data_IF_890504488576
#
_entry.id   IF_890504488576
#
_cell.length_a   1.000
_cell.length_b   1.000
_cell.length_c   1.000
_cell.angle_alpha   90.00
_cell.angle_beta   90.00
_cell.angle_gamma   90.00
#
_symmetry.space_group_name_H-M   'P 1'
#
loop_
_entity.id
_entity.type
_entity.pdbx_description
1 polymer ?
#
# COMPACT_ATOMS: atom_id res chain seq x y z
N UNK A 1 -20.76 -6.59 -6.54
CA UNK A 1 -19.78 -7.50 -5.57
C UNK A 1 -20.02 -6.89 -4.13
N UNK A 2 -20.55 -7.50 -3.00
CA UNK A 2 -20.82 -7.24 -1.48
C UNK A 2 -19.51 -7.35 -1.16
N UNK A 3 -18.86 -6.12 -0.23
CA UNK A 3 -17.31 -6.08 0.60
C UNK A 3 -17.80 -5.23 1.31
N UNK A 4 -17.14 -6.26 2.75
CA UNK A 4 -17.34 -6.31 3.92
C UNK A 4 -16.30 -5.32 4.74
N UNK A 5 -16.39 -4.03 5.09
CA UNK A 5 -15.54 -3.41 5.46
C UNK A 5 -15.58 -3.35 7.16
N UNK A 6 -14.38 -3.76 7.38
CA UNK A 6 -13.83 -4.17 8.96
C UNK A 6 -13.28 -2.54 9.47
N UNK A 7 -13.59 -2.16 10.15
CA UNK A 7 -13.14 -0.97 10.48
C UNK A 7 -13.67 0.12 9.18
N UNK A 8 -14.84 0.85 9.94
CA UNK A 8 -15.61 2.14 8.98
C UNK A 8 -14.77 3.45 10.10
N UNK A 9 -13.85 3.67 9.44
CA UNK A 9 -12.90 5.14 9.82
C UNK A 9 -12.75 5.89 8.52
N UNK A 10 -11.63 6.61 8.52
CA UNK A 10 -11.01 7.25 7.52
C UNK A 10 -11.06 6.87 6.48
N UNK A 11 -10.32 5.59 6.42
CA UNK A 11 -9.85 4.57 4.86
C UNK A 11 -10.89 3.72 5.01
N UNK A 12 -11.69 3.05 5.50
CA UNK A 12 -12.47 2.32 5.69
C UNK A 12 -14.37 3.02 5.05
N UNK A 13 -14.08 3.88 5.42
CA UNK A 13 -15.29 5.17 5.56
C UNK A 13 -15.09 5.54 3.85
N UNK A 14 -14.12 5.91 3.58
CA UNK A 14 -13.84 6.84 2.44
C UNK A 14 -13.93 5.95 1.44
N UNK A 15 -13.40 4.39 1.80
CA UNK A 15 -13.44 3.00 0.55
C UNK A 15 -14.94 3.48 0.81
N UNK A 16 -15.90 2.99 0.99
CA UNK A 16 -16.96 2.90 1.35
C UNK A 16 -17.65 3.88 0.53
N UNK A 17 -17.52 5.21 0.78
CA UNK A 17 -18.10 6.41 -0.32
C UNK A 17 -17.32 6.00 -2.05
N UNK A 18 -16.29 5.88 -1.85
CA UNK A 18 -15.63 5.35 -3.44
C UNK A 18 -16.15 4.06 -3.63
N UNK A 19 -16.33 3.18 -3.13
CA UNK A 19 -17.20 1.96 -4.05
C UNK A 19 -18.55 2.06 -3.77
N UNK A 20 -19.51 2.78 -3.37
CA UNK A 20 -20.79 2.86 -3.91
C UNK A 20 -20.95 3.69 -4.95
N UNK A 21 -19.99 4.69 -5.12
CA UNK A 21 -20.11 5.68 -6.32
C UNK A 21 -20.04 4.89 -7.59
N UNK A 22 -19.12 3.76 -7.51
CA UNK A 22 -18.95 3.31 -8.79
C UNK A 22 -20.24 2.55 -9.24
N UNK A 23 -21.45 2.45 -8.08
CA UNK A 23 -22.50 1.76 -8.25
C UNK A 23 -21.69 -0.11 -8.70
N UNK A 24 -20.67 -0.51 -8.43
CA UNK A 24 -21.03 -2.06 -9.10
C UNK A 24 -20.79 -3.17 -7.31
N UNK A 25 -20.55 -2.06 -6.73
CA UNK A 25 -20.53 -2.62 -4.70
C UNK A 25 -21.32 -2.59 -4.20
N UNK A 26 -22.18 -3.44 -3.08
CA UNK A 26 -22.86 -3.10 -1.83
C UNK A 26 -21.94 -3.12 -1.15
N UNK A 27 -21.84 -2.15 -0.21
CA UNK A 27 -20.68 -2.07 1.30
C UNK A 27 -21.19 -2.33 2.33
N UNK A 28 -20.90 -3.15 3.28
CA UNK A 28 -21.42 -3.79 4.31
C UNK A 28 -20.02 -2.60 5.41
N UNK A 29 -20.62 -2.53 6.57
CA UNK A 29 -19.64 -2.03 7.68
C UNK A 29 -19.68 -2.54 8.91
N UNK A 30 -18.62 -3.28 9.38
CA UNK A 30 -18.41 -4.03 10.66
C UNK A 30 -17.43 -2.73 11.91
N UNK A 31 -18.16 -1.95 12.37
CA UNK A 31 -17.01 -1.38 13.69
C UNK A 31 -18.13 -1.17 14.84
N UNK A 32 -17.52 -0.57 15.76
CA UNK A 32 -18.26 -0.15 17.05
C UNK A 32 -19.19 1.13 16.57
N UNK A 33 -19.05 1.71 15.89
CA UNK A 33 -19.42 3.18 15.28
C UNK A 33 -20.56 2.71 13.59
N UNK A 34 -21.02 1.69 13.17
CA UNK A 34 -21.29 1.11 11.62
C UNK A 34 -22.57 1.97 11.47
N UNK A 35 -23.29 1.71 12.36
CA UNK A 35 -25.03 2.33 12.69
C UNK A 35 -24.87 4.06 12.04
N UNK A 36 -24.19 4.60 12.73
CA UNK A 36 -23.74 5.82 12.83
C UNK A 36 -22.55 6.20 11.20
N UNK A 37 -21.70 5.43 10.14
CA UNK A 37 -21.32 5.60 9.07
C UNK A 37 -22.44 5.27 8.06
N UNK A 38 -23.62 4.08 8.65
CA UNK A 38 -24.76 4.14 7.56
C UNK A 38 -25.40 5.16 7.52
N UNK A 39 -25.85 6.36 9.05
CA UNK A 39 -26.72 7.23 8.26
C UNK A 39 -26.33 8.06 8.00
N UNK A 40 -24.25 7.98 8.15
CA UNK A 40 -23.75 9.43 7.56
C UNK A 40 -23.79 8.93 5.76
N UNK A 41 -24.26 7.87 5.45
CA UNK A 41 -23.93 7.35 3.89
C UNK A 41 -22.75 6.67 3.01
N UNK A 42 -22.20 6.53 4.64
CA UNK A 42 -20.66 5.95 4.17
C UNK A 42 -20.67 4.33 3.68
N UNK A 43 -21.66 3.80 4.12
CA UNK A 43 -21.70 2.30 3.60
C UNK A 43 -23.33 1.88 3.27
N UNK A 44 -23.82 0.51 2.62
CA UNK A 44 -25.19 0.90 2.67
C UNK A 44 -25.96 -0.50 3.32
N UNK A 45 -25.15 -1.24 4.59
CA UNK A 45 -25.36 -2.17 5.45
C UNK A 45 -24.56 -1.83 6.86
N UNK A 46 -24.65 -2.02 7.69
CA UNK A 46 -24.56 -2.03 9.01
C UNK A 46 -24.71 -3.19 10.39
N UNK A 47 -23.49 -3.82 10.41
CA UNK A 47 -23.44 -4.82 11.34
C UNK A 47 -22.73 -4.64 12.29
N UNK A 48 -23.31 -5.40 13.51
CA UNK A 48 -22.85 -5.39 14.87
C UNK A 48 -21.98 -6.69 15.01
N UNK A 49 -22.04 -7.74 14.56
CA UNK A 49 -21.51 -9.52 14.42
C UNK A 49 -20.63 -9.71 12.92
N UNK A 50 -19.31 -10.14 13.41
CA UNK A 50 -18.65 -9.63 11.86
C UNK A 50 -19.09 -11.22 11.36
N UNK A 51 -19.41 -12.40 11.65
CA UNK A 51 -19.68 -13.37 10.89
C UNK A 51 -21.19 -13.50 10.13
N UNK A 52 -22.06 -12.56 10.41
CA UNK A 52 -23.02 -11.89 9.59
C UNK A 52 -22.74 -10.64 8.47
N UNK A 53 -22.20 -9.99 8.97
CA UNK A 53 -21.39 -9.24 8.03
C UNK A 53 -20.63 -9.75 6.18
N UNK A 54 -19.91 -10.76 7.04
CA UNK A 54 -19.13 -11.69 6.14
C UNK A 54 -20.09 -12.59 5.14
N UNK A 55 -21.41 -13.35 5.35
CA UNK A 55 -22.14 -13.92 4.97
C UNK A 55 -22.23 -13.86 3.40
N UNK A 56 -21.92 -14.09 2.40
CA UNK A 56 -21.91 -14.13 1.06
C UNK A 56 -21.27 -12.66 0.85
N UNK A 57 -20.45 -12.54 1.44
CA UNK A 57 -19.57 -11.41 1.10
C UNK A 57 -18.47 -11.74 0.14
N UNK A 58 -17.96 -10.87 -1.05
CA UNK A 58 -17.01 -11.60 -2.06
C UNK A 58 -15.74 -10.93 -1.53
N UNK A 59 -15.49 -10.14 -0.99
CA UNK A 59 -14.60 -9.21 -0.79
C UNK A 59 -14.92 -8.76 0.83
N UNK A 60 -13.58 -9.04 1.58
CA UNK A 60 -13.54 -8.43 3.32
C UNK A 60 -12.03 -7.77 2.95
N UNK A 61 -12.28 -6.40 3.68
CA UNK A 61 -11.18 -5.64 3.83
C UNK A 61 -11.18 -5.05 5.17
N UNK A 62 -9.97 -5.47 5.86
CA UNK A 62 -9.28 -5.07 6.96
C UNK A 62 -9.18 -3.46 7.46
N UNK A 63 -10.06 -2.72 7.56
CA UNK A 63 -9.18 -1.17 8.10
C UNK A 63 -9.53 -0.42 9.21
N UNK A 64 -8.92 -1.91 10.39
CA UNK A 64 -8.39 -1.22 11.62
C UNK A 64 -7.43 -0.60 11.48
N UNK A 65 -7.51 -0.24 13.12
CA UNK A 65 -5.90 0.66 13.74
C UNK A 65 -4.67 -0.61 13.34
N UNK A 66 -3.55 -0.27 13.32
CA UNK A 66 -2.41 -1.40 13.00
C UNK A 66 -2.63 -1.74 14.31
N UNK A 67 -2.08 -1.72 15.35
CA UNK A 67 -2.37 -2.13 16.86
C UNK A 67 -3.03 -3.91 17.01
N UNK A 68 -4.19 -4.10 16.30
CA UNK A 68 -5.12 -4.92 16.02
C UNK A 68 -5.17 -5.56 14.65
N UNK A 69 -4.62 -4.85 13.78
CA UNK A 69 -4.89 -5.44 12.70
C UNK A 69 -4.57 -6.76 12.43
N UNK A 70 -3.58 -7.13 13.11
CA UNK A 70 -2.98 -8.67 12.70
C UNK A 70 -3.82 -9.66 13.35
N UNK A 71 -4.39 -9.17 14.45
CA UNK A 71 -5.46 -10.39 15.54
C UNK A 71 -6.94 -9.97 14.42
N UNK A 72 -7.16 -9.02 13.79
CA UNK A 72 -8.31 -8.54 13.47
C UNK A 72 -8.45 -9.43 11.52
N UNK A 73 -7.34 -9.42 11.35
CA UNK A 73 -7.09 -10.48 10.14
C UNK A 73 -7.34 -11.97 10.24
N UNK A 74 -6.45 -12.08 11.07
CA UNK A 74 -7.12 -13.56 11.87
C UNK A 74 -8.43 -14.16 11.75
N UNK A 75 -8.95 -13.19 12.59
CA UNK A 75 -10.43 -13.13 12.87
C UNK A 75 -11.34 -13.08 11.58
N UNK A 76 -11.18 -12.43 10.60
CA UNK A 76 -11.60 -12.20 9.20
C UNK A 76 -11.68 -13.71 8.48
N UNK A 77 -10.09 -14.10 8.19
CA UNK A 77 -9.95 -15.30 7.33
C UNK A 77 -10.57 -16.31 8.15
N UNK A 78 -10.64 -16.69 9.08
CA UNK A 78 -11.16 -17.50 10.14
C UNK A 78 -12.99 -17.78 9.92
N UNK A 79 -13.25 -16.61 9.69
CA UNK A 79 -14.83 -16.22 9.72
C UNK A 79 -15.42 -16.44 8.44
N UNK A 80 -14.65 -15.84 7.19
CA UNK A 80 -14.93 -15.30 5.63
C UNK A 80 -14.90 -16.52 5.17
N UNK A 81 -15.92 -16.96 4.29
CA UNK A 81 -16.52 -17.99 3.27
C UNK A 81 -15.01 -18.01 2.22
N UNK A 82 -15.25 -19.52 1.79
CA UNK A 82 -14.47 -19.78 1.04
C UNK A 82 -13.85 -19.31 -0.15
N UNK A 83 -14.67 -19.08 -0.50
CA UNK A 83 -14.88 -18.14 -1.96
C UNK A 83 -14.31 -16.30 -1.58
N UNK A 84 -14.74 -15.99 -0.19
CA UNK A 84 -14.24 -14.43 -0.27
C UNK A 84 -12.83 -13.92 0.15
N UNK A 85 -12.93 -12.95 -0.85
CA UNK A 85 -11.57 -12.82 -1.09
C UNK A 85 -11.19 -11.52 0.31
N UNK A 86 -9.70 -11.47 0.80
CA UNK A 86 -9.59 -10.58 1.78
C UNK A 86 -8.65 -10.15 1.34
N UNK A 87 -8.67 -8.78 2.16
CA UNK A 87 -7.66 -8.00 2.22
C UNK A 87 -7.36 -6.85 3.23
N UNK A 88 -6.35 -6.19 3.73
CA UNK A 88 -6.11 -4.78 4.70
C UNK A 88 -5.35 -3.79 4.18
N UNK A 89 -5.39 -2.27 4.55
CA UNK A 89 -5.16 -1.23 4.34
C UNK A 89 -3.87 -0.57 5.31
N UNK A 90 -3.22 -1.62 5.85
CA UNK A 90 -2.22 -1.40 6.94
C UNK A 90 -0.74 -0.77 6.13
N UNK A 91 0.03 0.09 6.83
CA UNK A 91 1.24 0.80 6.43
C UNK A 91 2.72 -0.39 6.27
N UNK A 92 2.54 -1.39 7.08
CA UNK A 92 3.84 -2.60 6.63
C UNK A 92 2.79 -4.13 6.49
N UNK A 93 3.18 -4.68 5.50
CA UNK A 93 2.99 -5.90 4.79
C UNK A 93 3.48 -7.11 5.62
N UNK A 94 4.54 -6.83 6.21
CA UNK A 94 5.20 -8.50 6.36
C UNK A 94 4.63 -9.27 7.32
N UNK A 95 4.02 -8.52 8.39
CA UNK A 95 3.34 -9.04 9.69
C UNK A 95 2.15 -9.72 9.27
N UNK A 96 1.41 -9.00 8.24
CA UNK A 96 0.17 -9.40 8.13
C UNK A 96 -0.10 -10.61 7.01
N UNK A 97 0.94 -10.15 5.76
CA UNK A 97 1.22 -11.84 5.13
C UNK A 97 1.53 -12.85 5.82
N UNK A 98 2.43 -12.41 7.09
CA UNK A 98 2.61 -14.17 7.95
C UNK A 98 1.23 -15.09 8.82
N UNK A 99 0.73 -13.80 9.32
CA UNK A 99 -0.67 -13.88 9.86
C UNK A 99 -1.69 -14.80 8.63
N UNK A 100 -1.76 -14.05 7.38
CA UNK A 100 -2.38 -14.83 6.42
C UNK A 100 -1.27 -16.44 6.41
N UNK A 101 -0.37 -16.66 6.62
CA UNK A 101 0.26 -17.94 6.33
C UNK A 101 -0.57 -18.82 5.33
N UNK A 102 -0.04 -18.35 3.93
CA UNK A 102 -0.47 -18.83 2.74
C UNK A 102 -2.12 -18.92 2.37
N UNK A 103 -3.06 -18.04 3.08
CA UNK A 103 -4.64 -18.24 2.36
C UNK A 103 -4.43 -17.75 1.25
N UNK A 104 -4.94 -18.97 0.29
CA UNK A 104 -5.38 -18.38 -1.29
C UNK A 104 -6.43 -17.23 -1.47
N UNK A 105 -6.79 -16.36 -0.39
CA UNK A 105 -7.75 -15.36 -0.64
C UNK A 105 -7.60 -14.23 -0.12
N UNK A 106 -5.97 -14.37 0.61
CA UNK A 106 -5.46 -12.98 0.90
C UNK A 106 -4.63 -12.30 -0.16
N UNK A 107 -4.74 -11.11 -0.09
CA UNK A 107 -3.58 -9.71 -0.59
C UNK A 107 -3.59 -8.68 0.07
N UNK A 108 -2.56 -8.78 1.03
CA UNK A 108 -1.92 -7.95 1.63
C UNK A 108 -1.99 -6.42 0.40
N UNK A 109 -2.59 -5.02 0.97
CA UNK A 109 -3.09 -3.73 0.81
C UNK A 109 -2.37 -2.89 1.36
N UNK A 110 -1.49 -1.33 0.67
CA UNK A 110 -1.62 -0.50 1.67
C UNK A 110 -1.66 0.59 0.77
N UNK A 111 -3.20 1.43 0.84
CA UNK A 111 -2.95 2.87 -0.23
C UNK A 111 -2.52 3.77 0.34
N UNK A 112 -1.44 4.19 -0.35
CA UNK A 112 -0.52 5.26 0.13
C UNK A 112 -1.34 7.04 -0.07
N UNK A 113 -2.35 6.69 0.71
CA UNK A 113 -3.29 7.71 1.31
C UNK A 113 -4.29 8.38 2.30
N UNK A 114 -3.77 8.98 3.01
CA UNK A 114 -4.31 9.19 4.57
C UNK A 114 -4.59 10.83 5.05
N UNK A 115 -4.79 11.16 6.14
CA UNK A 115 -4.63 12.09 6.99
C UNK A 115 -4.27 11.86 8.07
N UNK A 116 -3.67 13.10 8.63
CA UNK A 116 -3.11 13.27 9.66
C UNK A 116 -4.22 12.88 11.20
N UNK A 117 -6.02 12.90 10.78
CA UNK A 117 -6.76 12.80 11.74
C UNK A 117 -7.42 11.37 11.47
N UNK A 118 -8.30 11.06 12.44
CA UNK A 118 -8.71 9.51 12.75
C UNK A 118 -10.43 9.54 12.74
N UNK A 119 -11.58 8.33 12.28
CA UNK A 119 -12.60 8.78 12.49
C UNK A 119 -13.39 9.12 10.96
N UNK A 120 -14.89 8.65 11.13
CA UNK A 120 -15.65 8.14 9.70
C UNK A 120 -15.83 9.71 9.39
N UNK A 121 -16.03 10.82 10.15
CA UNK A 121 -16.29 11.75 10.22
C UNK A 121 -15.30 13.11 8.80
N UNK A 122 -14.47 12.17 9.00
CA UNK A 122 -13.09 12.71 7.63
C UNK A 122 -13.43 11.95 6.67
N UNK A 123 -13.84 10.96 6.06
CA UNK A 123 -14.26 9.96 5.21
C UNK A 123 -14.03 10.89 4.12
N UNK A 124 -13.69 10.51 2.85
CA UNK A 124 -14.04 10.71 1.44
C UNK A 124 -13.98 10.93 0.73
N UNK A 125 -14.70 11.14 -0.51
CA UNK A 125 -15.13 9.93 -1.53
C UNK A 125 -13.92 9.62 -2.34
N UNK A 126 -13.05 10.84 -2.86
CA UNK A 126 -11.61 11.09 -3.51
C UNK A 126 -10.38 11.21 -2.65
N UNK A 127 -10.37 10.57 -1.59
CA UNK A 127 -9.11 10.23 -0.57
C UNK A 127 -8.24 9.18 -1.61
N UNK A 128 -8.68 8.35 -2.24
CA UNK A 128 -7.56 7.00 -3.17
C UNK A 128 -7.71 7.85 -4.41
N UNK A 129 -8.01 8.79 -4.91
CA UNK A 129 -7.33 9.39 -6.60
C UNK A 129 -6.47 9.67 -6.82
N UNK A 130 -6.31 8.90 -7.79
CA UNK A 130 -4.73 8.81 -8.14
C UNK A 130 -3.56 8.39 -7.52
N UNK A 131 -3.86 8.10 -5.96
CA UNK A 131 -3.00 7.38 -4.84
C UNK A 131 -2.65 6.06 -5.37
N UNK A 132 -1.27 5.95 -5.33
CA UNK A 132 -1.12 4.85 -5.20
C UNK A 132 -1.64 3.60 -4.39
N UNK A 133 -2.07 2.46 -4.72
CA UNK A 133 -2.23 1.56 -3.90
C UNK A 133 -1.73 0.45 -4.04
N UNK A 134 -0.46 -0.16 -3.13
CA UNK A 134 0.49 -1.41 -3.40
C UNK A 134 -0.76 -2.99 -2.85
N UNK A 135 -0.30 -3.62 -3.54
CA UNK A 135 -0.83 -5.11 -3.28
C UNK A 135 0.23 -5.85 -3.14
N UNK A 136 0.32 -7.25 -2.01
CA UNK A 136 1.42 -7.32 -1.96
C UNK A 136 0.62 -9.42 -1.78
N UNK A 137 0.60 -9.77 -3.15
CA UNK A 137 0.07 -11.17 -3.23
C UNK A 137 1.21 -11.57 -3.12
N UNK A 138 0.90 -12.98 -2.14
CA UNK A 138 2.53 -14.57 -2.54
C UNK A 138 2.10 -15.68 -3.12
N UNK A 139 3.00 -16.76 -3.34
CA UNK A 139 2.77 -17.58 -4.55
C UNK A 139 1.74 -18.16 -4.49
N UNK A 140 0.64 -18.12 -3.28
CA UNK A 140 -0.17 -19.03 -2.92
C UNK A 140 -1.53 -18.33 -3.29
N UNK A 141 -1.10 -16.84 -3.48
CA UNK A 141 -2.49 -15.85 -3.71
C UNK A 141 -3.80 -16.43 -5.21
N UNK A 142 -4.96 -16.71 -5.01
CA UNK A 142 -5.38 -17.01 -6.04
C UNK A 142 -5.99 -15.89 -6.39
N UNK A 143 -5.89 -16.25 -8.43
CA UNK A 143 -6.23 -15.77 -9.17
C UNK A 143 -7.52 -14.24 -9.13
N UNK A 144 -8.76 -15.24 -8.67
CA UNK A 144 -9.76 -14.46 -8.21
C UNK A 144 -9.76 -13.65 -7.02
N UNK A 145 -8.86 -13.90 -6.00
CA UNK A 145 -8.71 -12.78 -4.96
C UNK A 145 -8.05 -11.42 -5.29
N UNK A 146 -6.92 -11.88 -6.42
CA UNK A 146 -6.32 -10.74 -6.66
C UNK A 146 -7.27 -9.92 -7.50
N UNK A 147 -7.50 -10.56 -8.60
CA UNK A 147 -8.62 -9.60 -9.18
C UNK A 147 -10.06 -8.79 -8.44
N UNK A 148 -10.09 -9.27 -8.03
CA UNK A 148 -11.51 -8.66 -6.48
C UNK A 148 -10.57 -7.52 -5.95
N UNK A 149 -9.55 -7.72 -5.58
CA UNK A 149 -8.66 -6.47 -4.72
C UNK A 149 -8.58 -5.84 -5.54
N UNK A 150 -7.92 -6.37 -6.68
CA UNK A 150 -7.52 -5.24 -7.85
C UNK A 150 -8.80 -4.30 -8.11
N UNK A 151 -9.72 -5.00 -8.79
CA UNK A 151 -11.01 -4.46 -9.23
C UNK A 151 -11.46 -3.12 -8.11
N UNK A 152 -11.56 -3.63 -6.97
CA UNK A 152 -11.79 -2.95 -5.78
C UNK A 152 -11.08 -1.42 -5.73
N UNK A 153 -9.50 -1.53 -5.96
CA UNK A 153 -8.82 -0.76 -5.93
C UNK A 153 -9.19 0.70 -6.99
N UNK A 154 -8.87 -0.13 -7.94
CA UNK A 154 -9.19 0.80 -9.09
C UNK A 154 -10.60 1.13 -9.64
N UNK A 155 -11.58 0.91 -8.79
CA UNK A 155 -13.26 1.44 -8.86
C UNK A 155 -12.85 2.74 -7.38
N UNK A 156 -12.19 2.29 -6.63
CA UNK A 156 -11.46 3.43 -5.96
C UNK A 156 -11.01 4.85 -6.57
N UNK A 157 -10.59 4.72 -7.71
CA UNK A 157 -9.75 5.37 -7.86
C UNK A 157 -8.12 5.77 -8.14
N UNK A 158 -7.67 4.50 -7.13
CA UNK A 158 -6.54 4.28 -6.58
C UNK A 158 -5.93 3.81 -8.14
N UNK A 159 -4.46 4.06 -7.67
CA UNK A 159 -3.33 3.01 -9.31
C UNK A 159 -2.45 1.89 -8.21
N UNK A 160 -3.15 0.56 -8.49
CA UNK A 160 -2.71 -0.60 -7.87
C UNK A 160 -1.06 -0.99 -8.71
N UNK A 161 -0.31 -1.27 -7.69
CA UNK A 161 0.82 -1.25 -7.54
C UNK A 161 1.19 -2.61 -7.05
N UNK A 162 1.63 -3.87 -7.77
CA UNK A 162 1.87 -5.02 -7.03
C UNK A 162 3.42 -5.01 -7.10
N UNK A 163 3.88 -5.42 -5.97
CA UNK A 163 5.27 -5.80 -5.45
C UNK A 163 5.10 -6.79 -4.09
N UNK A 164 6.34 -7.71 -3.48
CA UNK A 164 6.62 -9.00 -2.44
C UNK A 164 6.16 -7.75 -1.24
N UNK A 165 5.80 -7.86 -0.25
CA UNK A 165 5.93 -7.95 1.23
C UNK A 165 6.82 -7.31 1.87
N UNK A 166 8.03 -7.79 1.49
CA UNK A 166 9.17 -7.80 2.40
C UNK A 166 9.84 -6.51 1.46
N UNK A 167 9.74 -6.11 0.46
CA UNK A 167 10.20 -4.87 -0.25
C UNK A 167 9.23 -3.92 -0.01
N UNK A 168 8.17 -4.14 -0.38
CA UNK A 168 7.13 -2.39 0.07
C UNK A 168 7.98 -2.62 1.68
N UNK A 169 8.12 -3.31 2.78
CA UNK A 169 8.27 -2.62 3.91
C UNK A 169 9.90 -2.38 3.93
N UNK A 170 10.86 -2.70 2.91
CA UNK A 170 12.44 -2.13 2.67
C UNK A 170 12.02 -0.77 2.22
N UNK A 171 11.26 -0.62 1.32
CA UNK A 171 11.01 0.80 0.26
C UNK A 171 10.43 1.55 1.54
N UNK A 172 9.34 1.38 2.07
CA UNK A 172 8.34 2.24 3.23
C UNK A 172 9.37 2.92 4.69
N UNK A 173 10.33 2.13 4.91
CA UNK A 173 11.68 2.10 5.50
C UNK A 173 12.01 2.89 5.16
N UNK A 174 12.69 3.44 3.67
CA UNK A 174 13.68 4.39 3.38
C UNK A 174 12.52 5.74 3.08
N UNK A 175 11.50 5.61 2.40
CA UNK A 175 10.94 7.01 2.21
C UNK A 175 9.69 7.24 2.65
N UNK A 176 9.13 6.72 3.57
CA UNK A 176 8.24 7.11 4.86
C UNK A 176 8.64 7.48 6.15
N UNK A 177 8.95 5.62 6.71
CA UNK A 177 9.32 5.54 8.23
C UNK A 177 10.29 6.18 8.47
N UNK A 178 11.82 6.26 8.13
CA UNK A 178 13.02 7.13 8.20
C UNK A 178 13.01 8.77 7.62
N UNK A 179 12.04 9.24 7.40
CA UNK A 179 11.68 10.54 7.33
C UNK A 179 11.25 10.98 7.91
N UNK A 180 10.12 10.17 8.58
CA UNK A 180 9.49 10.48 10.28
C UNK A 180 10.55 10.39 11.32
N UNK A 181 11.40 9.53 11.21
CA UNK A 181 12.27 9.20 12.49
C UNK A 181 13.08 10.55 12.68
N UNK A 182 13.62 10.93 10.94
CA UNK A 182 14.32 12.39 11.06
C UNK A 182 13.64 13.51 11.25
N UNK A 183 12.32 13.65 10.98
CA UNK A 183 11.80 14.89 11.37
C UNK A 183 11.50 14.91 12.76
N UNK A 184 11.30 14.04 13.79
CA UNK A 184 11.45 14.22 14.97
C UNK A 184 12.46 14.20 15.42
N UNK A 185 13.84 13.94 14.94
CA UNK A 185 15.01 13.54 15.74
C UNK A 185 15.36 15.40 15.17
N UNK A 186 15.19 15.90 14.12
CA UNK A 186 15.25 17.44 13.72
C UNK A 186 14.61 18.48 14.74
N UNK A 187 13.57 18.31 15.25
CA UNK A 187 12.48 18.75 16.27
C UNK A 187 13.57 18.86 17.40
N UNK A 188 13.63 17.45 17.96
CA UNK A 188 14.57 17.65 19.28
C UNK A 188 15.99 17.57 19.61
N UNK A 189 16.45 18.07 18.35
CA UNK A 189 18.16 18.59 18.05
C UNK A 189 17.77 20.04 17.93
N UNK A 190 16.63 20.76 17.16
CA UNK A 190 16.12 21.85 17.50
C UNK A 190 16.31 22.47 19.00
N UNK A 191 15.25 21.96 19.60
CA UNK A 191 14.93 22.37 21.07
C UNK A 191 16.04 22.56 21.53
N UNK A 192 17.11 21.48 21.89
CA UNK A 192 18.29 21.16 22.55
C UNK A 192 19.06 22.57 22.62
N UNK A 193 19.28 22.51 21.09
CA UNK A 193 20.13 24.08 20.64
C UNK A 193 19.77 24.95 21.20
N UNK A 194 18.29 25.73 21.10
CA UNK A 194 17.98 26.89 21.20
C UNK A 194 17.39 26.95 22.97
N UNK A 195 17.51 25.61 23.70
CA UNK A 195 17.14 25.80 25.29
C UNK A 195 15.69 26.38 25.95
N UNK A 196 15.59 27.17 26.69
CA UNK A 196 14.09 27.56 26.34
C UNK A 196 13.66 28.59 25.78
N UNK A 197 14.28 29.08 24.66
CA UNK A 197 13.98 30.36 23.21
C UNK A 197 13.29 29.77 22.88
N UNK A 198 11.92 29.66 22.45
CA UNK A 198 11.14 29.43 21.26
C UNK A 198 11.54 29.38 19.94
N UNK A 199 11.35 28.57 18.82
CA UNK A 199 12.01 28.64 17.78
C UNK A 199 11.31 29.96 16.96
N UNK A 200 10.99 31.21 17.24
CA UNK A 200 10.61 32.20 16.80
C UNK A 200 10.78 32.42 14.65
N UNK A 201 11.92 31.52 14.42
CA UNK A 201 12.67 31.61 13.41
C UNK A 201 12.96 30.53 12.36
N UNK A 202 12.17 29.54 12.37
CA UNK A 202 12.05 28.54 11.38
C UNK A 202 11.95 28.57 10.06
N UNK A 203 12.60 28.86 9.13
CA UNK A 203 13.04 28.75 8.03
C UNK A 203 11.55 27.96 7.31
N UNK A 204 11.23 28.25 5.78
CA UNK A 204 10.41 27.23 4.87
C UNK A 204 11.42 25.57 5.20
N UNK A 205 12.40 25.86 5.06
CA UNK A 205 13.03 24.27 4.88
C UNK A 205 12.95 23.21 6.35
N UNK A 206 13.20 24.31 7.49
CA UNK A 206 13.17 23.53 8.52
C UNK A 206 11.33 23.21 9.01
N UNK A 207 10.56 23.92 8.73
CA UNK A 207 9.16 23.24 8.63
C UNK A 207 8.70 22.63 7.48
N UNK A 208 8.92 22.48 6.42
CA UNK A 208 8.90 21.15 5.59
C UNK A 208 9.30 20.01 5.92
N UNK A 209 10.89 20.02 6.46
CA UNK A 209 11.75 19.01 7.15
C UNK A 209 10.88 18.04 8.01
N UNK A 210 10.19 19.04 8.97
CA UNK A 210 9.45 18.73 10.13
C UNK A 210 8.05 18.70 10.44
N UNK A 211 7.56 18.67 9.06
CA UNK A 211 5.76 18.42 8.81
C UNK A 211 5.17 17.69 9.82
N UNK A 212 5.82 16.60 9.24
CA UNK A 212 5.13 15.40 9.83
C UNK A 212 5.53 14.81 11.10
N UNK A 213 6.22 15.44 11.90
CA UNK A 213 6.81 15.15 13.26
C UNK A 213 5.63 15.85 14.43
N UNK A 214 4.45 16.09 13.67
CA UNK A 214 3.15 16.38 14.45
C UNK A 214 2.14 14.91 14.46
N UNK A 215 2.43 13.95 14.10
CA UNK A 215 1.41 13.16 13.49
C UNK A 215 1.04 11.76 14.76
N UNK A 216 0.22 11.15 14.63
CA UNK A 216 -0.02 10.42 15.87
C UNK A 216 0.89 9.39 16.61
N UNK A 217 1.17 9.71 17.67
CA UNK A 217 2.35 8.90 18.23
C UNK A 217 2.07 7.32 18.60
N UNK A 218 0.73 7.13 18.68
CA UNK A 218 0.34 5.92 18.89
C UNK A 218 0.42 5.24 17.79
N UNK A 219 0.38 5.67 16.29
CA UNK A 219 0.27 4.71 14.90
C UNK A 219 1.90 4.78 14.94
N UNK A 220 2.45 5.75 14.83
CA UNK A 220 3.69 5.87 14.22
C UNK A 220 4.64 4.79 14.96
N UNK A 221 4.39 4.76 16.75
CA UNK A 221 4.89 3.35 17.15
C UNK A 221 4.44 2.27 16.40
N UNK A 222 3.54 1.55 15.98
CA UNK A 222 3.15 0.54 15.56
C UNK A 222 3.96 0.43 14.50
N UNK A 223 3.84 1.30 13.43
CA UNK A 223 4.19 1.11 12.34
C UNK A 223 5.93 0.92 12.64
N UNK A 224 6.98 2.12 13.58
CA UNK A 224 7.68 1.35 13.61
C UNK A 224 8.19 0.06 14.43
N UNK A 225 7.19 -0.60 15.14
CA UNK A 225 7.47 -1.89 15.73
C UNK A 225 7.33 -2.48 14.73
N UNK A 226 6.42 -2.96 13.74
CA UNK A 226 6.06 -3.70 13.01
C UNK A 226 6.97 -4.02 11.42
N UNK A 227 8.02 -2.59 11.32
CA UNK A 227 8.79 -2.53 10.10
C UNK A 227 10.50 -2.45 11.25
N UNK A 228 10.40 -2.79 11.86
CA UNK A 228 11.80 -2.45 12.72
C UNK A 228 13.15 -2.84 12.42
N UNK A 229 13.00 -3.94 11.73
CA UNK A 229 14.55 -4.48 10.75
C UNK A 229 14.80 -3.88 9.79
N UNK A 230 14.26 -3.62 9.10
CA UNK A 230 13.81 -2.95 7.55
C UNK A 230 14.67 -0.99 8.31
N UNK A 231 13.60 -0.58 9.43
CA UNK A 231 13.92 0.67 9.59
C UNK A 231 15.74 1.14 10.35
N UNK A 232 15.54 -0.40 11.17
CA UNK A 232 16.91 -0.03 11.77
C UNK A 232 17.93 0.00 10.57
N UNK A 233 17.61 -0.74 9.80
CA UNK A 233 18.95 -0.79 8.28
C UNK A 233 19.13 0.12 7.48
N UNK A 234 18.31 1.38 7.82
CA UNK A 234 17.94 3.07 7.09
C UNK A 234 18.48 3.53 8.19
N UNK A 235 18.21 3.41 9.58
CA UNK A 235 19.07 3.72 10.46
C UNK A 235 20.38 4.26 10.40
N UNK A 236 21.00 2.97 10.55
CA UNK A 236 22.45 2.50 10.36
C UNK A 236 23.33 3.09 8.81
N UNK A 237 22.41 2.47 7.88
CA UNK A 237 23.40 3.68 6.90
C UNK A 237 23.07 5.02 6.83
N UNK A 238 22.09 5.60 7.36
CA UNK A 238 22.04 6.93 7.40
C UNK A 238 22.99 7.80 8.33
N UNK A 239 23.73 6.53 9.40
CA UNK A 239 24.37 7.51 10.19
C UNK A 239 25.78 7.21 9.53
N UNK A 240 25.62 6.51 9.40
CA UNK A 240 27.09 6.02 8.36
C UNK A 240 27.37 7.16 7.24
N UNK A 241 26.06 7.50 6.65
CA UNK A 241 26.22 8.92 6.00
C UNK A 241 26.32 10.13 6.58
N UNK A 242 25.64 10.40 7.32
CA UNK A 242 25.70 11.50 8.24
C UNK A 242 27.52 11.55 8.84
N UNK A 243 28.32 10.03 9.14
CA UNK A 243 29.58 10.40 9.68
C UNK A 243 30.45 10.72 8.08
N UNK A 244 30.38 10.21 6.90
CA UNK A 244 31.09 10.67 5.68
C UNK A 244 30.99 12.23 5.95
N UNK A 245 29.46 12.64 5.55
CA UNK A 245 29.35 13.96 5.75
C UNK A 245 30.77 15.01 6.74
N UNK A 246 30.16 14.40 8.07
CA UNK A 246 30.96 14.96 9.25
C UNK A 246 32.59 15.30 9.00
N UNK A 247 32.95 14.31 8.65
CA UNK A 247 34.29 13.57 8.06
C UNK A 247 34.56 14.97 6.90
N UNK A 248 34.07 15.04 5.79
CA UNK A 248 34.50 15.64 4.74
C UNK A 248 34.36 17.36 5.30
N UNK A 249 33.41 17.75 6.32
CA UNK A 249 33.23 18.88 7.17
C UNK A 249 34.79 19.41 8.14
N UNK A 250 35.19 17.78 8.53
CA UNK A 250 36.06 17.94 9.81
C UNK A 250 37.90 18.43 8.37
N UNK A 251 37.43 17.65 7.59
CA UNK A 251 39.04 18.06 6.87
C UNK A 251 39.04 19.02 5.58
N UNK A 252 37.69 19.79 5.88
CA UNK A 252 37.72 20.85 4.35
C UNK A 252 37.66 20.57 3.09
N UNK A 253 37.24 18.67 2.57
CA UNK A 253 36.99 18.66 1.67
C UNK A 253 35.81 18.98 0.72
N UNK A 254 35.67 20.59 -0.05
CA UNK A 254 34.86 20.85 -0.34
C UNK A 254 34.23 19.98 -1.63
N UNK A 255 35.54 19.70 -2.77
CA UNK A 255 34.99 19.15 -3.62
C UNK A 255 34.26 18.03 -3.65
N UNK A 256 34.59 17.00 -2.34
CA UNK A 256 33.22 16.02 -1.75
C UNK A 256 32.00 16.41 -1.57
N UNK A 257 31.91 17.55 -0.93
CA UNK A 257 30.65 17.94 -0.48
C UNK A 257 29.76 18.53 -0.96
N UNK A 258 30.85 18.84 -2.83
CA UNK A 258 30.01 19.88 -3.66
C UNK A 258 29.35 18.34 -4.58
N UNK A 259 30.16 17.39 -5.26
CA UNK A 259 30.06 16.33 -5.74
C UNK A 259 28.39 15.72 -4.82
N UNK A 260 28.58 15.16 -3.81
CA UNK A 260 27.28 14.83 -2.98
C UNK A 260 26.45 15.31 -3.10
N UNK A 261 26.66 17.07 -3.33
CA UNK A 261 25.06 17.57 -3.15
C UNK A 261 24.62 17.42 -4.43
N UNK A 262 25.31 17.91 -5.32
CA UNK A 262 24.89 17.56 -6.86
C UNK A 262 24.53 16.21 -7.26
N UNK A 263 25.09 14.92 -6.66
CA UNK A 263 24.47 14.00 -6.73
C UNK A 263 23.00 13.55 -6.21
N UNK A 264 22.96 14.19 -4.87
CA UNK A 264 21.24 14.35 -4.48
C UNK A 264 20.42 15.22 -5.42
N UNK A 265 20.76 16.26 -6.06
CA UNK A 265 20.08 16.70 -7.09
C UNK A 265 19.32 16.37 -7.90
N UNK A 266 20.34 15.87 -8.75
CA UNK A 266 20.05 14.62 -9.95
C UNK A 266 18.88 13.49 -9.65
N UNK A 267 19.09 12.57 -8.69
CA UNK A 267 18.10 11.52 -7.84
C UNK A 267 17.10 12.32 -7.87
N UNK A 268 16.85 13.44 -7.41
CA UNK A 268 15.47 14.10 -6.59
C UNK A 268 14.82 14.99 -8.32
N UNK A 269 15.34 14.86 -8.98
CA UNK A 269 14.99 14.93 -10.24
C UNK A 269 14.46 13.63 -10.96
N UNK A 270 14.83 12.92 -11.20
CA UNK A 270 14.54 11.86 -11.79
C UNK A 270 13.32 11.05 -10.65
N UNK A 271 13.33 10.89 -9.39
CA UNK A 271 12.10 10.94 -8.45
C UNK A 271 10.68 11.61 -9.01
N UNK A 272 11.23 13.14 -9.38
CA UNK A 272 10.17 14.03 -9.58
C UNK A 272 9.20 13.36 -11.02
N UNK A 273 10.52 13.39 -11.85
CA UNK A 273 9.52 12.86 -13.23
C UNK A 273 8.95 11.80 -14.14
N UNK A 274 8.99 10.77 -12.99
CA UNK A 274 8.88 9.43 -13.12
C UNK A 274 7.21 8.99 -12.24
N UNK A 275 7.04 10.45 -11.20
CA UNK A 275 5.53 10.48 -10.48
C UNK A 275 4.57 10.91 -11.85
N UNK A 276 4.74 10.86 -12.84
CA UNK A 276 3.37 11.73 -13.65
C UNK A 276 2.90 10.46 -15.05
N UNK A 277 2.92 9.40 -14.18
CA UNK A 277 2.31 8.12 -15.22
C UNK A 277 1.06 8.15 -15.71
N UNK A 278 0.53 8.93 -16.53
CA UNK A 278 -1.03 9.06 -17.58
C UNK A 278 -0.85 8.93 -19.00
N UNK A 279 -0.20 7.47 -19.76
CA UNK A 279 -0.13 7.02 -20.84
C UNK A 279 -0.78 6.43 -21.42
N UNK A 280 -0.98 6.24 -22.80
CA UNK A 280 -1.77 4.92 -23.59
C UNK A 280 -1.44 4.24 -22.94
N UNK A 281 -2.11 2.75 -22.74
CA UNK A 281 -2.12 1.43 -22.56
C UNK A 281 -2.15 0.37 -23.35
N UNK A 282 -0.94 -0.18 -23.26
CA UNK A 282 -1.34 -1.87 -24.16
C UNK A 282 -2.38 -3.03 -23.90
N UNK A 283 -2.47 -3.39 -24.33
CA UNK A 283 -3.51 -4.99 -23.90
C UNK A 283 -2.62 -5.90 -23.85
N UNK A 284 -2.00 -6.84 -23.46
CA UNK A 284 -1.49 -7.85 -23.48
C UNK A 284 -2.36 -9.00 -23.10
N UNK A 285 -2.95 -10.21 -23.66
CA UNK A 285 -3.61 -11.03 -23.30
C UNK A 285 -2.57 -12.56 -22.94
N UNK A 286 -2.57 -13.04 -21.91
CA UNK A 286 -1.82 -14.42 -21.71
C UNK A 286 -2.77 -15.50 -21.43
N UNK A 287 -2.40 -16.97 -21.93
CA UNK A 287 -3.09 -17.79 -21.96
C UNK A 287 -2.38 -18.78 -20.62
N UNK A 288 -3.17 -19.16 -19.33
CA UNK A 288 -2.75 -19.18 -18.33
C UNK A 288 -3.49 -20.73 -17.92
N UNK A 289 -2.96 -21.43 -17.05
CA UNK A 289 -3.56 -22.51 -16.17
C UNK A 289 -4.20 -22.36 -15.26
N UNK A 290 -5.70 -22.76 -15.23
CA UNK A 290 -6.44 -22.71 -14.12
C UNK A 290 -5.71 -23.37 -12.81
N UNK A 291 -4.77 -22.83 -12.12
CA UNK A 291 -4.20 -23.57 -11.01
C UNK A 291 -3.74 -22.00 -9.53
N UNK A 292 -3.61 -22.23 -8.25
CA UNK A 292 -3.72 -21.34 -7.77
C UNK A 292 -2.15 -20.66 -7.71
N UNK A 293 -2.04 -19.27 -7.50
CA UNK A 293 -0.60 -18.38 -7.51
C UNK A 293 -0.59 -18.35 -8.79
N UNK A 294 -0.97 -18.46 -10.40
CA UNK A 294 -0.57 -17.86 -11.51
C UNK A 294 -0.56 -16.50 -12.07
N UNK A 295 -1.87 -16.04 -11.49
CA UNK A 295 -1.86 -14.19 -11.28
C UNK A 295 -0.74 -13.94 -10.60
N UNK A 296 -0.37 -13.87 -9.30
CA UNK A 296 0.17 -14.00 -8.21
C UNK A 296 1.69 -13.64 -9.26
N UNK A 297 2.10 -14.92 -9.64
CA UNK A 297 3.14 -15.24 -9.96
C UNK A 297 3.54 -14.06 -11.50
N UNK A 298 2.69 -14.13 -12.15
CA UNK A 298 2.55 -12.86 -13.72
C UNK A 298 2.57 -11.66 -13.34
N UNK A 299 2.37 -11.54 -11.70
CA UNK A 299 2.00 -9.83 -11.15
C UNK A 299 3.18 -9.50 -10.25
N UNK A 300 4.14 -10.71 -9.96
CA UNK A 300 5.52 -9.96 -8.94
C UNK A 300 6.00 -10.24 -10.03
N UNK A 301 6.19 -11.15 -11.61
CA UNK A 301 7.40 -11.12 -12.21
C UNK A 301 7.16 -9.69 -13.05
N UNK A 302 6.17 -9.23 -13.41
CA UNK A 302 6.38 -8.03 -13.82
C UNK A 302 6.61 -6.76 -13.15
N UNK A 303 5.86 -7.30 -11.63
CA UNK A 303 6.15 -5.68 -10.65
C UNK A 303 8.19 -5.98 -10.29
N UNK A 304 9.04 -7.12 -10.72
CA UNK A 304 10.39 -7.07 -10.99
C UNK A 304 10.85 -6.73 -11.99
N UNK A 305 10.39 -6.50 -12.89
CA UNK A 305 10.59 -6.06 -14.14
C UNK A 305 10.35 -4.58 -14.37
N UNK A 306 9.63 -3.67 -13.58
CA UNK A 306 9.31 -2.42 -13.32
C UNK A 306 8.38 -2.51 -14.24
N UNK A 307 7.20 -3.19 -14.50
CA UNK A 307 6.27 -3.09 -15.10
C UNK A 307 4.96 -2.83 -14.29
N UNK A 308 4.03 -1.36 -14.48
CA UNK A 308 3.14 -1.41 -13.87
C UNK A 308 1.63 -2.28 -14.83
N UNK A 309 0.83 -2.87 -13.92
CA UNK A 309 -0.59 -3.35 -14.75
C UNK A 309 -1.26 -2.03 -14.57
N UNK A 310 -2.02 -1.47 -15.20
CA UNK A 310 -2.82 -0.53 -15.57
C UNK A 310 -4.63 -0.65 -14.53
N UNK A 311 -4.19 -2.19 -15.65
CA UNK A 311 -5.88 -2.47 -15.26
C UNK A 311 -5.83 -4.43 -15.83
N UNK A 312 -6.43 -5.52 -15.17
CA UNK A 312 -6.86 -6.75 -15.47
C UNK A 312 -7.96 -7.13 -15.19
N UNK A 313 -8.39 -8.28 -16.67
CA UNK A 313 -8.96 -8.81 -16.34
C UNK A 313 -8.95 -10.67 -16.29
N UNK A 314 -10.08 -11.51 -15.81
CA UNK A 314 -10.02 -12.85 -15.88
C UNK A 314 -11.08 -13.35 -16.44
N UNK A 315 -10.76 -14.12 -17.74
CA UNK A 315 -11.80 -15.23 -18.61
C UNK A 315 -11.34 -16.13 -18.29
N UNK A 316 -12.46 -17.24 -17.75
CA UNK A 316 -12.00 -18.54 -17.70
C UNK A 316 -12.21 -19.54 -18.82
N UNK A 317 -11.70 -20.32 -19.02
CA UNK A 317 -11.80 -21.34 -20.56
C UNK A 317 -13.26 -22.31 -20.01
N UNK A 318 -14.26 -22.32 -21.20
CA UNK A 318 -14.96 -23.82 -20.43
C UNK A 318 -14.60 -24.99 -19.98
N UNK A 319 -13.68 -24.99 -20.10
CA UNK A 319 -13.02 -26.48 -19.69
C UNK A 319 -12.65 -26.50 -18.17
N UNK A 320 -12.77 -24.82 -17.65
CA UNK A 320 -12.17 -24.84 -16.59
C UNK A 320 -11.21 -25.25 -15.99
N UNK A 321 -10.05 -25.62 -16.94
CA UNK A 321 -8.89 -25.95 -17.18
C UNK A 321 -7.40 -24.84 -17.27
N UNK A 322 -7.59 -24.00 -18.27
CA UNK A 322 -7.31 -22.74 -18.45
C UNK A 322 -8.36 -21.38 -18.46
N UNK A 323 -7.18 -20.24 -19.01
CA UNK A 323 -8.37 -19.28 -18.81
C UNK A 323 -7.11 -18.10 -19.92
N UNK A 324 -7.72 -16.90 -20.00
CA UNK A 324 -7.25 -15.69 -20.31
C UNK A 324 -6.65 -14.74 -19.73
N UNK A 325 -5.26 -14.48 -18.49
CA UNK A 325 -5.39 -12.92 -18.34
C UNK A 325 -5.32 -12.00 -19.06
N UNK A 326 -6.12 -11.18 -19.08
CA UNK A 326 -5.87 -9.55 -19.72
C UNK A 326 -5.12 -8.70 -19.33
N UNK A 327 -4.05 -8.35 -19.61
CA UNK A 327 -3.13 -7.24 -18.60
C UNK A 327 -3.34 -5.87 -19.63
N UNK A 328 -3.74 -4.89 -18.99
CA UNK A 328 -3.43 -3.79 -19.47
C UNK A 328 -2.35 -2.41 -18.81
N UNK A 329 -1.16 -2.69 -19.49
CA UNK A 329 0.36 -1.69 -19.47
C UNK A 329 0.58 -0.79 -19.73
N UNK A 330 1.11 0.45 -19.32
CA UNK A 330 1.58 1.52 -19.96
C UNK A 330 2.05 1.23 -21.18
N UNK A 331 1.97 1.92 -22.15
CA UNK A 331 2.45 1.72 -23.42
C UNK A 331 4.15 1.77 -23.51
N UNK A 332 4.61 2.59 -23.16
CA UNK A 332 6.28 2.89 -22.92
C UNK A 332 6.64 1.94 -22.00
N UNK A 333 5.98 0.57 -21.27
CA UNK A 333 6.48 -0.50 -20.60
C UNK A 333 5.54 -1.93 -21.74
N UNK A 334 5.03 -1.65 -22.53
CA UNK A 334 4.33 -2.92 -23.18
C UNK A 334 5.72 -3.58 -23.92
N UNK A 335 6.63 -3.56 -24.38
CA UNK A 335 7.63 -4.22 -24.43
C UNK A 335 8.41 -5.38 -23.57
N UNK A 336 8.32 -4.31 -22.50
CA UNK A 336 9.09 -4.81 -21.24
C UNK A 336 8.33 -5.73 -20.66
N UNK A 337 7.00 -5.59 -20.64
CA UNK A 337 5.74 -6.54 -19.99
C UNK A 337 5.68 -8.08 -21.30
N UNK A 338 6.21 -7.61 -22.28
CA UNK A 338 6.04 -8.89 -23.37
C UNK A 338 7.28 -9.61 -23.26
N UNK A 339 8.47 -9.33 -23.18
CA UNK A 339 9.55 -10.34 -22.73
C UNK A 339 9.46 -11.02 -21.95
N UNK A 340 9.21 -10.43 -20.23
CA UNK A 340 8.98 -10.79 -19.26
C UNK A 340 7.99 -11.51 -19.15
N UNK A 341 7.27 -11.58 -19.88
CA UNK A 341 5.54 -12.95 -19.65
C UNK A 341 6.61 -14.24 -20.96
N UNK A 342 6.87 -13.81 -21.67
CA UNK A 342 7.46 -14.51 -22.66
C UNK A 342 8.84 -15.57 -22.05
N UNK A 343 9.39 -15.16 -20.58
CA UNK A 343 10.07 -15.70 -19.37
C UNK A 343 9.57 -16.48 -18.60
N UNK A 344 8.65 -16.76 -18.41
CA UNK A 344 7.72 -17.18 -17.46
C UNK A 344 7.19 -18.56 -17.91
N UNK A 345 7.27 -19.89 -17.18
CA UNK A 345 7.17 -20.90 -17.67
C UNK A 345 5.41 -20.91 -17.02
N UNK A 346 4.57 -20.87 -17.96
CA UNK A 346 3.28 -20.75 -17.36
C UNK A 346 2.49 -22.16 -17.59
N UNK A 347 3.80 -23.28 -18.09
CA UNK A 347 3.37 -24.72 -18.43
C UNK A 347 2.71 -25.80 -17.07
N UNK A 348 1.24 -26.05 -16.98
CA UNK A 348 0.87 -27.00 -16.34
C UNK A 348 2.17 -27.91 -15.84
N UNK A 349 2.04 -28.16 -14.10
CA UNK A 349 2.45 -29.49 -13.79
C UNK A 349 2.67 -30.64 -14.00
#
# INVERSE_FOLDING_TARGET
MIVTVVGVGLIGGSLGLAARRSGEFTVRGVSPRARLALEAGLIDEAFDDLTQALEGADLAVVAVPAAIAEEKLAEVLAAAPEDCAVTDVGSTKSGVVAVAGGDERFVGGHPLAGAEVSGFEHAREGLFEEATWYLTPTGDTSGVALERVHRMVTAAGARPTILEAAEHDRMMAAVSHLPHVLANLLVAQATRALGERSIPVAGPSFRDATRVAGASPALWASIYEDNADALIAEIDATVAGLEEVRGALASGDREWLEAWQAAAAGERQLLTDEGLGGGPVREIPVAVPNRPGVVAEIALALARADVSIADMALSPAPDRRSGVITLWVPEGQADAAERCLAEIDLAAP
#
